data_IF_621292563165
#
_entry.id   IF_621292563165
#
_cell.length_a   1.000
_cell.length_b   1.000
_cell.length_c   1.000
_cell.angle_alpha   90.00
_cell.angle_beta   90.00
_cell.angle_gamma   90.00
#
_symmetry.space_group_name_H-M   'P 1'
#
loop_
_entity.id
_entity.type
_entity.pdbx_description
1 polymer ?
#
# COMPACT_ATOMS: atom_id res chain seq x y z
N UNK A 1 -4.87 11.13 4.58
CA UNK A 1 -4.93 9.24 4.59
C UNK A 1 -3.79 9.04 4.49
N UNK A 2 -3.60 7.86 4.88
CA UNK A 2 -1.98 7.71 4.99
C UNK A 2 -1.79 5.98 3.81
N UNK A 3 -0.93 6.02 2.81
CA UNK A 3 -0.62 4.94 1.95
C UNK A 3 0.37 3.85 2.74
N UNK A 4 -0.11 2.59 2.66
CA UNK A 4 1.09 1.82 2.80
C UNK A 4 1.49 0.31 1.18
N UNK A 5 2.54 0.07 1.72
CA UNK A 5 3.00 -0.53 0.43
C UNK A 5 2.99 -2.28 1.50
N UNK A 6 2.46 -3.02 0.41
CA UNK A 6 2.72 -4.51 0.60
C UNK A 6 4.02 -4.69 0.03
N UNK A 7 4.96 -5.09 1.13
CA UNK A 7 6.35 -6.26 0.92
C UNK A 7 6.39 -7.26 0.11
N UNK A 8 6.78 -7.42 -1.21
CA UNK A 8 6.00 -8.34 -1.80
C UNK A 8 7.57 -9.77 -1.52
N UNK A 9 8.79 -9.01 -0.99
CA UNK A 9 9.57 -10.15 -1.00
C UNK A 9 9.49 -10.46 0.37
N UNK A 10 8.83 -9.64 1.58
CA UNK A 10 8.59 -9.98 2.53
C UNK A 10 7.21 -11.11 2.50
N UNK A 11 6.32 -10.66 1.96
CA UNK A 11 4.90 -11.06 1.73
C UNK A 11 4.90 -13.07 1.00
N UNK A 12 6.30 -13.24 -0.10
CA UNK A 12 5.90 -13.98 -0.94
C UNK A 12 7.00 -15.15 0.12
N UNK A 13 8.47 -14.40 0.74
CA UNK A 13 9.12 -15.45 1.63
C UNK A 13 8.20 -16.06 2.39
N UNK A 14 6.97 -15.63 2.93
CA UNK A 14 6.15 -16.14 4.13
C UNK A 14 5.21 -17.52 3.90
N UNK A 15 4.28 -16.71 2.66
CA UNK A 15 3.77 -18.02 2.22
C UNK A 15 3.21 -17.48 0.65
N UNK A 16 4.00 -17.47 -0.43
CA UNK A 16 3.74 -17.28 -1.73
C UNK A 16 2.18 -17.11 -2.29
N UNK A 17 2.15 -18.68 -2.23
CA UNK A 17 0.60 -19.04 -2.78
C UNK A 17 -0.46 -18.93 -2.04
N UNK A 18 -0.21 -17.95 -0.75
CA UNK A 18 -1.56 -17.50 -0.06
C UNK A 18 -1.43 -15.87 -0.42
N UNK A 19 -0.56 -14.99 -0.28
CA UNK A 19 -0.07 -13.36 -0.17
C UNK A 19 0.22 -13.37 -1.49
N UNK A 20 0.73 -14.47 -2.95
CA UNK A 20 0.09 -13.71 -4.57
C UNK A 20 -1.72 -13.45 -4.68
N UNK A 21 -2.50 -14.10 -3.61
CA UNK A 21 -4.04 -13.55 -3.74
C UNK A 21 -3.86 -11.92 -3.40
N UNK A 22 -3.34 -11.78 -2.46
CA UNK A 22 -3.23 -9.92 -2.57
C UNK A 22 -3.00 -9.34 -3.14
N UNK A 23 -1.99 -9.37 -4.28
CA UNK A 23 -1.75 -8.94 -5.63
C UNK A 23 -2.21 -8.95 -6.86
N UNK A 24 -3.10 -10.28 -6.72
CA UNK A 24 -3.58 -11.30 -8.44
C UNK A 24 -4.98 -11.26 -8.36
N UNK A 25 -5.54 -10.86 -7.13
CA UNK A 25 -7.17 -11.17 -6.55
C UNK A 25 -7.85 -11.75 -7.29
N UNK A 26 -6.90 -13.10 -7.57
CA UNK A 26 -7.81 -14.66 -7.87
C UNK A 26 -7.44 -15.42 -6.95
N UNK A 27 -8.69 -16.22 -6.71
CA UNK A 27 -8.83 -17.54 -6.05
C UNK A 27 -9.26 -17.49 -4.72
N UNK A 28 -10.02 -16.10 -4.50
CA UNK A 28 -10.75 -15.85 -2.93
C UNK A 28 -12.10 -15.64 -3.34
N UNK A 29 -13.36 -16.79 -3.18
CA UNK A 29 -14.59 -16.65 -3.82
C UNK A 29 -15.30 -15.51 -3.08
N UNK A 30 -14.72 -15.11 -2.12
CA UNK A 30 -15.53 -14.12 -1.13
C UNK A 30 -15.09 -13.47 -0.90
N UNK A 31 -15.75 -12.26 -0.43
CA UNK A 31 -15.32 -10.56 -0.04
C UNK A 31 -14.61 -11.00 1.42
N UNK A 32 -15.07 -11.94 2.45
CA UNK A 32 -14.82 -11.77 3.41
C UNK A 32 -13.14 -12.37 3.74
N UNK A 33 -12.93 -14.04 3.17
CA UNK A 33 -11.69 -14.12 3.35
C UNK A 33 -10.73 -13.20 2.98
N UNK A 34 -10.69 -12.40 1.90
CA UNK A 34 -10.33 -11.52 1.35
C UNK A 34 -9.55 -10.36 2.14
N UNK A 35 -10.85 -10.11 3.09
CA UNK A 35 -10.62 -9.14 4.22
C UNK A 35 -9.90 -9.63 5.31
N UNK A 36 -9.96 -10.59 5.54
CA UNK A 36 -8.88 -11.80 6.79
C UNK A 36 -7.69 -11.53 6.30
N UNK A 37 -7.72 -11.77 5.23
CA UNK A 37 -6.29 -11.92 4.53
C UNK A 37 -5.51 -10.74 4.57
N UNK A 38 -5.85 -9.86 4.22
CA UNK A 38 -5.32 -8.30 4.51
C UNK A 38 -4.87 -7.98 6.00
N UNK A 39 -6.29 -8.59 6.24
CA UNK A 39 -5.77 -7.93 8.22
C UNK A 39 -4.68 -8.97 8.77
N UNK A 40 -4.59 -10.03 8.23
CA UNK A 40 -3.71 -10.84 8.93
C UNK A 40 -2.30 -10.31 8.65
N UNK A 41 -1.91 -10.16 7.19
CA UNK A 41 -0.87 -9.14 6.31
C UNK A 41 -0.46 -7.97 7.29
N UNK A 42 -1.42 -7.34 7.70
CA UNK A 42 -0.92 -5.92 8.41
C UNK A 42 -0.68 -6.23 9.44
N UNK A 43 -1.14 -7.01 10.37
CA UNK A 43 -0.86 -7.57 12.01
C UNK A 43 0.78 -8.08 11.73
N UNK A 44 0.88 -9.06 10.78
CA UNK A 44 2.38 -9.44 10.38
C UNK A 44 3.15 -8.35 10.07
N UNK A 45 3.14 -7.27 9.97
CA UNK A 45 4.12 -6.04 9.74
C UNK A 45 4.32 -6.31 7.92
N UNK A 46 3.59 -6.75 7.26
CA UNK A 46 3.85 -6.98 5.52
C UNK A 46 3.57 -5.85 5.05
N UNK A 47 3.03 -4.88 5.81
CA UNK A 47 2.99 -3.46 5.01
C UNK A 47 3.95 -2.65 5.36
N UNK A 48 4.57 -1.87 5.02
CA UNK A 48 5.59 -0.51 4.94
C UNK A 48 4.03 0.56 5.08
N UNK A 49 4.00 1.80 5.84
CA UNK A 49 3.49 3.15 6.02
C UNK A 49 4.61 4.08 4.87
N UNK A 50 4.02 4.55 3.54
CA UNK A 50 5.29 4.97 2.58
C UNK A 50 4.72 6.62 2.34
N UNK A 51 3.85 7.17 2.57
CA UNK A 51 3.41 8.61 2.43
C UNK A 51 2.09 8.97 3.29
N UNK A 52 2.04 9.73 3.73
CA UNK A 52 0.57 10.51 4.11
C UNK A 52 -0.17 11.68 2.81
N UNK A 53 -0.96 11.75 3.05
CA UNK A 53 -1.97 12.28 1.57
C UNK A 53 -2.57 13.34 2.41
N UNK A 54 -2.44 14.48 1.87
CA UNK A 54 -3.18 15.66 2.43
C UNK A 54 -4.87 15.27 1.74
N UNK A 55 -5.63 15.16 2.38
CA UNK A 55 -6.92 15.04 1.88
C UNK A 55 -7.70 13.67 2.53
N UNK A 56 -8.71 13.33 2.07
CA UNK A 56 -9.77 12.08 1.98
C UNK A 56 -10.54 11.57 0.90
N UNK A 57 -9.63 11.84 -0.29
CA UNK A 57 -10.17 11.38 -1.48
C UNK A 57 -9.56 10.44 -2.41
N UNK A 58 -10.18 9.27 -2.49
CA UNK A 58 -8.94 7.72 -2.79
C UNK A 58 -8.86 7.86 -4.25
N UNK A 59 -9.71 8.38 -4.76
CA UNK A 59 -9.18 8.34 -6.04
C UNK A 59 -8.24 9.36 -6.47
N UNK A 60 -7.94 10.87 -6.05
CA UNK A 60 -7.65 11.59 -5.96
C UNK A 60 -5.14 11.28 -5.41
N UNK A 61 -6.18 10.44 -4.38
CA UNK A 61 -4.38 10.14 -3.48
C UNK A 61 -3.87 8.99 -4.78
N UNK A 62 -5.13 7.84 -4.51
CA UNK A 62 -4.62 6.61 -6.02
C UNK A 62 -3.83 7.92 -7.25
N UNK A 63 -4.30 8.60 -7.88
CA UNK A 63 -4.19 9.44 -9.18
C UNK A 63 -2.59 10.22 -8.71
N UNK A 64 -2.84 10.68 -7.52
CA UNK A 64 -1.16 11.90 -6.84
C UNK A 64 -0.60 10.46 -6.68
N UNK A 65 -0.69 9.08 -6.11
CA UNK A 65 0.56 7.98 -6.30
C UNK A 65 1.06 7.58 -6.82
N UNK A 66 0.11 7.46 -8.07
CA UNK A 66 0.16 6.64 -9.18
C UNK A 66 1.03 6.85 -10.26
N UNK A 67 2.44 6.68 -10.02
CA UNK A 67 3.03 7.43 -10.93
C UNK A 67 3.00 7.04 -12.46
N UNK A 68 2.65 7.60 -13.55
CA UNK A 68 2.29 6.92 -15.38
C UNK A 68 2.70 6.12 -15.94
N UNK A 69 3.43 5.48 -15.52
CA UNK A 69 4.22 4.25 -15.96
C UNK A 69 4.78 3.40 -14.55
N UNK A 70 4.40 1.96 -14.69
CA UNK A 70 3.93 1.59 -13.72
C UNK A 70 5.70 0.67 -13.01
N UNK A 71 6.72 1.36 -14.17
CA UNK A 71 8.56 1.13 -14.06
C UNK A 71 8.45 2.40 -13.56
N UNK A 72 8.13 3.55 -12.88
CA UNK A 72 8.58 4.83 -12.29
C UNK A 72 8.26 4.54 -10.49
N UNK A 73 9.78 4.45 -10.13
CA UNK A 73 9.49 5.00 -8.56
C UNK A 73 9.09 6.68 -8.94
N UNK A 74 9.11 6.90 -7.42
CA UNK A 74 8.77 7.98 -7.31
C UNK A 74 9.77 8.79 -7.57
N UNK A 75 9.98 8.92 -8.27
CA UNK A 75 11.08 9.66 -9.46
C UNK A 75 11.09 10.90 -10.20
N UNK A 76 9.90 11.35 -9.86
CA UNK A 76 9.78 13.12 -9.90
C UNK A 76 9.25 13.94 -8.37
N UNK A 77 9.35 14.47 -8.05
CA UNK A 77 9.19 15.22 -6.94
C UNK A 77 7.83 14.75 -6.46
N UNK A 78 7.16 14.48 -5.44
CA UNK A 78 5.88 13.84 -4.98
C UNK A 78 4.68 14.68 -5.26
N UNK A 79 3.84 14.74 -5.69
CA UNK A 79 2.16 15.09 -6.21
C UNK A 79 2.17 16.25 -4.53
N UNK A 80 1.70 17.60 -5.10
CA UNK A 80 1.20 18.53 -3.87
C UNK A 80 0.02 17.64 -2.87
N UNK A 81 0.20 17.92 -1.76
CA UNK A 81 -0.40 16.95 -0.79
C UNK A 81 0.04 15.67 -0.64
N UNK A 82 1.15 15.04 -1.11
CA UNK A 82 1.81 13.76 -0.58
C UNK A 82 3.09 14.07 -0.16
N UNK A 83 3.33 13.42 1.28
CA UNK A 83 4.17 13.72 1.91
C UNK A 83 4.95 12.33 1.81
N UNK A 84 5.56 11.69 1.35
CA UNK A 84 6.47 10.34 1.57
C UNK A 84 7.27 10.35 3.04
N UNK A 85 7.51 9.00 4.11
CA UNK A 85 7.47 8.95 5.10
C UNK A 85 8.76 8.23 5.11
N UNK A 86 8.95 7.22 4.46
CA UNK A 86 10.40 6.24 4.14
C UNK A 86 11.60 7.35 3.72
N UNK A 87 12.62 6.67 3.85
CA UNK A 87 13.84 7.62 3.17
C UNK A 87 13.49 7.35 1.69
N UNK A 88 13.51 8.98 1.24
CA UNK A 88 12.76 9.34 -0.37
C UNK A 88 13.71 8.78 -0.96
N UNK A 89 14.48 7.99 -0.86
CA UNK A 89 15.38 7.17 -2.43
C UNK A 89 16.02 5.99 -1.54
N UNK A 90 16.18 5.13 -2.18
CA UNK A 90 16.78 3.54 -2.04
C UNK A 90 17.62 4.19 -3.53
N UNK A 91 19.30 3.62 -3.15
CA UNK A 91 20.43 4.21 -3.60
C UNK A 91 20.50 2.63 -4.33
N UNK A 92 20.42 2.30 -5.95
CA UNK A 92 20.54 1.09 -6.89
C UNK A 92 21.81 1.05 -6.64
N UNK A 93 22.24 -0.34 -7.81
CA UNK A 93 23.54 -0.77 -7.66
C UNK A 93 24.18 -0.46 -8.61
N UNK A 94 23.27 0.28 -9.37
CA UNK A 94 23.93 1.56 -10.34
C UNK A 94 23.99 2.96 -9.90
N UNK A 95 24.59 3.22 -8.52
CA UNK A 95 24.45 4.82 -8.06
C UNK A 95 23.36 5.23 -8.35
N UNK A 96 22.20 5.43 -8.86
CA UNK A 96 20.80 6.07 -9.33
C UNK A 96 20.53 5.90 -8.13
N UNK A 97 19.60 6.94 -7.55
CA UNK A 97 18.32 6.85 -6.77
C UNK A 97 16.95 6.57 -6.86
N UNK A 98 16.36 5.82 -6.17
CA UNK A 98 15.13 5.16 -7.09
C UNK A 98 14.25 5.59 -5.91
N UNK A 99 12.93 6.12 -5.86
CA UNK A 99 12.05 6.38 -5.29
C UNK A 99 11.62 5.01 -4.55
N UNK A 100 10.61 4.93 -3.72
CA UNK A 100 9.55 3.77 -3.46
C UNK A 100 8.68 4.03 -4.92
N UNK A 101 8.38 3.02 -5.13
CA UNK A 101 7.09 2.29 -5.86
C UNK A 101 5.95 3.07 -5.73
N UNK A 102 5.17 3.27 -7.76
CA UNK A 102 3.79 3.53 -7.54
C UNK A 102 3.01 2.83 -6.89
N UNK A 103 1.84 3.87 -6.65
CA UNK A 103 0.48 2.79 -5.51
C UNK A 103 0.34 1.71 -6.83
N UNK A 104 0.23 0.81 -6.24
CA UNK A 104 -0.29 -0.84 -6.93
C UNK A 104 -0.94 -1.22 -6.48
N UNK A 105 -1.65 -2.41 -6.82
CA UNK A 105 -3.07 -3.92 -6.46
C UNK A 105 -2.23 -4.21 -5.29
N UNK A 106 -2.33 -4.37 -4.40
CA UNK A 106 -2.60 -4.86 -3.10
C UNK A 106 -2.38 -3.84 -2.14
N UNK A 107 -1.93 -2.72 -2.60
CA UNK A 107 -1.56 -1.81 -1.18
C UNK A 107 -2.25 -0.95 -0.76
N UNK A 108 -2.33 -0.13 0.31
CA UNK A 108 -3.85 -0.14 1.08
C UNK A 108 -3.92 1.72 1.63
N UNK A 109 -4.93 1.88 1.75
CA UNK A 109 -4.84 3.15 2.12
C UNK A 109 -5.63 3.51 2.97
N UNK A 110 -5.33 3.82 4.37
CA UNK A 110 -6.14 4.34 5.48
C UNK A 110 -6.87 5.53 5.63
N UNK A 111 -7.86 5.56 5.29
CA UNK A 111 -8.79 6.50 5.51
C UNK A 111 -10.09 6.95 6.92
N UNK A 112 -10.18 7.44 7.29
CA UNK A 112 -10.81 7.51 8.55
C UNK A 112 -11.06 6.51 9.04
N UNK A 113 -10.27 6.00 9.69
CA UNK A 113 -9.88 4.74 10.13
C UNK A 113 -10.26 3.85 9.96
N UNK A 114 -10.33 3.35 8.45
CA UNK A 114 -10.31 2.47 7.57
C UNK A 114 -9.71 2.16 6.52
N UNK A 115 -9.19 1.05 6.39
CA UNK A 115 -7.96 0.76 5.00
C UNK A 115 -9.33 0.64 4.13
N UNK A 116 -8.75 0.77 2.65
CA UNK A 116 -9.15 0.31 1.61
C UNK A 116 -8.19 -0.01 0.64
N UNK A 117 -8.24 -1.47 0.16
CA UNK A 117 -6.79 -2.07 -0.85
C UNK A 117 -7.42 -1.70 -2.22
N UNK A 118 -6.55 -1.21 -2.54
CA UNK A 118 -5.85 -1.04 -4.06
C UNK A 118 -6.73 -2.03 -4.73
N UNK A 119 -7.68 -2.36 -5.81
CA UNK A 119 -7.99 -3.49 -6.98
C UNK A 119 -7.57 -2.88 -8.09
N UNK A 120 -7.80 -4.33 -8.67
CA UNK A 120 -7.54 -3.74 -10.01
C UNK A 120 -8.75 -2.61 -10.80
N UNK A 121 -9.72 -2.45 -10.43
CA UNK A 121 -10.77 -1.96 -10.40
C UNK A 121 -11.36 -0.62 -9.28
N UNK A 122 -11.13 0.38 -9.11
CA UNK A 122 -11.08 1.06 -7.96
C UNK A 122 -10.71 0.69 -6.26
N UNK A 123 -11.18 0.79 -5.44
CA UNK A 123 -11.17 0.11 -4.19
C UNK A 123 -11.96 -0.77 -3.59
N UNK A 124 -11.56 -1.83 -2.54
CA UNK A 124 -12.14 -2.42 -1.55
C UNK A 124 -12.03 -2.32 -0.35
N UNK A 125 -13.26 -2.19 0.47
CA UNK A 125 -13.03 -2.20 2.09
C UNK A 125 -12.48 -3.57 2.47
N UNK A 126 -11.49 -2.94 3.32
CA UNK A 126 -10.71 -4.07 4.20
C UNK A 126 -11.10 -3.73 5.48
N UNK A 127 -11.82 -2.62 6.15
CA UNK A 127 -12.52 -2.95 7.50
C UNK A 127 -11.37 -1.75 7.87
N UNK A 128 -11.95 -1.76 9.75
CA UNK A 128 -11.02 -0.64 10.58
C UNK A 128 -9.59 -1.12 10.65
N UNK A 129 -9.03 -0.13 11.02
CA UNK A 129 -7.53 -0.46 11.60
C UNK A 129 -7.16 -1.38 12.50
N UNK A 130 -6.78 -2.47 12.53
CA UNK A 130 -6.62 -3.93 13.32
C UNK A 130 -5.35 -3.33 14.23
N UNK A 131 -4.73 -2.26 13.68
CA UNK A 131 -3.47 -1.91 14.60
C UNK A 131 -4.03 -1.07 16.09
N UNK A 132 -3.45 -1.82 17.24
CA UNK A 132 -3.88 -1.19 18.28
C UNK A 132 -3.73 0.31 18.58
N UNK A 133 -4.63 1.05 19.22
CA UNK A 133 -4.78 2.51 18.76
C UNK A 133 -3.46 2.76 19.88
N UNK A 134 -2.16 3.16 19.17
CA UNK A 134 -1.02 3.71 20.09
C UNK A 134 -1.69 4.65 21.26
N UNK A 135 -1.44 4.30 22.46
CA UNK A 135 -1.55 4.50 23.57
C UNK A 135 -0.72 6.02 24.07
N UNK A 136 -1.36 7.15 24.22
CA UNK A 136 -0.87 8.72 23.93
C UNK A 136 0.92 8.26 25.30
N UNK A 137 1.62 8.29 24.52
CA UNK A 137 2.54 8.58 25.31
C UNK A 137 2.75 9.77 26.78
#
# INVERSE_FOLDING_TARGET
MELYHLDWQRSFAKDEARHAQLILGFGIADSEGLKELYRDALLEGLFDHVADIDGDDLDYGYMATNNETISASWSRTPAEGVFPVAPTFHLGEDGRKYGRRSTSIGDLVLVDGRFQAVASMGFRDVGPDPRPALAPA
#
